data_IF_459356148910
#
_entry.id   IF_459356148910
#
_cell.length_a   1.000
_cell.length_b   1.000
_cell.length_c   1.000
_cell.angle_alpha   90.00
_cell.angle_beta   90.00
_cell.angle_gamma   90.00
#
_symmetry.space_group_name_H-M   'P 1'
#
loop_
_entity.id
_entity.type
_entity.pdbx_description
1 polymer ?
#
# COMPACT_ATOMS: atom_id res chain seq x y z
N UNK A 1 -16.76 9.77 -3.54
CA UNK A 1 -16.01 8.95 -3.02
C UNK A 1 -17.31 7.19 -3.40
N UNK A 2 -16.84 6.50 -3.87
CA UNK A 2 -17.80 5.38 -4.27
C UNK A 2 -17.14 4.00 -4.13
N UNK A 3 -17.04 3.19 -3.73
CA UNK A 3 -16.68 1.69 -3.13
C UNK A 3 -17.43 0.53 -3.09
N UNK A 4 -16.86 -0.58 -3.53
CA UNK A 4 -17.44 -1.97 -3.81
C UNK A 4 -16.59 -2.90 -2.44
N UNK A 5 -17.03 -3.57 -2.11
CA UNK A 5 -15.99 -4.64 -1.25
C UNK A 5 -16.35 -6.21 -1.63
N UNK A 6 -15.66 -6.56 -1.83
CA UNK A 6 -15.68 -7.97 -2.82
C UNK A 6 -14.57 -8.95 -1.47
N UNK A 7 -14.87 -10.25 -1.40
CA UNK A 7 -14.17 -10.90 -0.51
C UNK A 7 -12.78 -10.82 0.60
N UNK A 8 -11.84 -10.43 -0.40
CA UNK A 8 -10.90 -9.87 0.30
C UNK A 8 -10.36 -9.00 -0.22
N UNK A 9 -11.08 -7.66 -1.11
CA UNK A 9 -10.08 -6.32 -0.95
C UNK A 9 -11.99 -5.54 -1.30
N UNK A 10 -10.87 -4.19 -0.78
CA UNK A 10 -12.21 -3.16 -1.15
C UNK A 10 -11.71 -2.49 -2.52
N UNK A 11 -12.71 -2.07 -3.61
CA UNK A 11 -12.27 -1.34 -4.42
C UNK A 11 -12.89 -0.19 -4.05
N UNK A 12 -11.78 1.51 -4.20
CA UNK A 12 -12.44 2.52 -4.22
C UNK A 12 -12.20 3.71 -5.51
N UNK A 13 -13.01 4.23 -5.91
CA UNK A 13 -13.21 4.93 -6.79
C UNK A 13 -13.58 6.58 -6.07
N UNK A 14 -12.67 7.62 -6.75
CA UNK A 14 -12.33 8.79 -6.04
C UNK A 14 -13.00 9.80 -7.40
N UNK A 15 -13.15 11.14 -7.17
CA UNK A 15 -14.08 12.23 -7.82
C UNK A 15 -12.89 12.74 -8.72
N UNK A 16 -11.35 12.52 -7.99
CA UNK A 16 -10.21 12.78 -8.74
C UNK A 16 -9.98 11.98 -10.31
N UNK A 17 -10.77 10.94 -10.44
CA UNK A 17 -10.37 9.64 -10.88
C UNK A 17 -9.67 8.44 -11.02
N UNK A 18 -9.29 9.17 -9.69
CA UNK A 18 -8.40 7.61 -8.86
C UNK A 18 -9.38 6.25 -8.61
N UNK A 19 -8.72 5.41 -8.76
CA UNK A 19 -9.18 3.86 -8.55
C UNK A 19 -7.87 3.09 -8.06
N UNK A 20 -8.47 2.80 -6.83
CA UNK A 20 -7.54 2.11 -5.98
C UNK A 20 -8.24 0.66 -5.17
N UNK A 21 -7.65 -0.33 -5.45
CA UNK A 21 -7.52 -1.56 -4.48
C UNK A 21 -7.09 -1.72 -3.90
N UNK A 22 -7.75 -2.30 -2.34
CA UNK A 22 -6.85 -2.30 -1.04
C UNK A 22 -7.26 -3.35 -0.39
N UNK A 23 -6.65 -4.22 0.14
CA UNK A 23 -6.65 -5.42 0.71
C UNK A 23 -7.11 -5.11 2.26
N UNK A 24 -8.31 -5.95 2.35
CA UNK A 24 -9.53 -5.64 3.95
C UNK A 24 -8.45 -6.26 5.14
N UNK A 25 -7.22 -7.21 4.69
CA UNK A 25 -6.25 -7.46 5.90
C UNK A 25 -5.67 -6.93 6.57
N UNK A 26 -5.30 -5.77 6.04
CA UNK A 26 -4.10 -4.87 6.66
C UNK A 26 -4.13 -2.97 5.49
N UNK A 27 -5.29 -2.97 4.98
CA UNK A 27 -5.15 -1.58 4.37
C UNK A 27 -4.44 -1.44 3.31
N UNK A 28 -3.20 -2.33 2.79
CA UNK A 28 -2.66 -1.87 1.85
C UNK A 28 -3.00 -1.81 0.86
N UNK A 29 -2.42 -1.12 -0.34
CA UNK A 29 -3.01 -0.85 -2.14
C UNK A 29 -2.31 -1.94 -2.24
N UNK A 30 -2.63 -2.89 -3.21
CA UNK A 30 -2.94 -3.83 -4.11
C UNK A 30 -2.98 -3.67 -5.31
N UNK A 31 -3.57 -2.47 -6.06
CA UNK A 31 -4.26 -1.97 -7.30
C UNK A 31 -3.85 -0.86 -7.18
N UNK A 32 -3.46 -0.16 -8.37
CA UNK A 32 -3.87 1.25 -8.24
C UNK A 32 -3.93 1.88 -10.30
N UNK A 33 -5.37 2.47 -10.31
CA UNK A 33 -5.21 3.11 -11.86
C UNK A 33 -5.46 4.60 -11.28
N UNK A 34 -5.64 5.33 -12.50
CA UNK A 34 -6.14 6.78 -12.69
C UNK A 34 -6.98 6.74 -14.35
N UNK A 35 -8.17 7.05 -14.03
CA UNK A 35 -8.68 7.67 -14.99
C UNK A 35 -9.21 9.42 -15.82
N UNK A 36 -8.92 9.88 -16.63
CA UNK A 36 -8.88 11.46 -16.85
C UNK A 36 -10.08 11.78 -16.23
N UNK A 37 -11.16 11.27 -15.82
CA UNK A 37 -12.10 12.15 -15.11
C UNK A 37 -12.73 11.40 -13.91
N UNK A 38 -13.75 12.02 -12.82
CA UNK A 38 -14.47 11.40 -11.92
C UNK A 38 -14.91 10.05 -11.78
N UNK A 39 -14.33 8.70 -10.76
CA UNK A 39 -15.40 8.08 -11.19
C UNK A 39 -17.23 7.88 -10.63
N UNK A 40 -17.89 7.83 -11.63
CA UNK A 40 -19.34 7.42 -11.14
C UNK A 40 -19.64 6.48 -10.83
N UNK A 41 -19.27 5.29 -11.22
CA UNK A 41 -19.28 3.65 -10.48
C UNK A 41 -18.29 3.00 -10.30
N UNK A 42 -18.61 2.02 -9.08
CA UNK A 42 -17.57 0.67 -9.17
C UNK A 42 -19.03 -0.29 -8.79
N UNK A 43 -18.27 -1.39 -9.45
CA UNK A 43 -19.59 -2.66 -9.43
C UNK A 43 -19.35 -3.78 -10.19
N UNK A 44 -19.12 -5.19 -9.55
CA UNK A 44 -19.41 -6.48 -9.97
C UNK A 44 -20.18 -7.06 -10.99
N UNK A 45 -19.91 -7.40 -12.22
CA UNK A 45 -20.70 -8.53 -12.74
C UNK A 45 -19.30 -9.46 -13.91
N UNK A 46 -19.74 -10.18 -14.22
CA UNK A 46 -19.53 -11.19 -15.20
C UNK A 46 -20.13 -10.86 -16.44
N UNK A 47 -18.86 -9.55 -17.07
CA UNK A 47 -19.49 -8.56 -18.14
C UNK A 47 -18.80 -9.39 -19.48
N UNK A 48 -18.23 -10.77 -19.30
CA UNK A 48 -17.41 -11.12 -20.36
C UNK A 48 -17.96 -12.38 -20.54
N UNK A 49 -18.86 -12.90 -19.81
CA UNK A 49 -19.35 -14.42 -19.61
C UNK A 49 -18.72 -15.42 -19.81
N UNK A 50 -17.50 -14.97 -18.78
CA UNK A 50 -16.31 -16.44 -18.85
C UNK A 50 -16.41 -16.88 -17.07
N UNK A 51 -17.66 -16.54 -16.62
CA UNK A 51 -17.74 -17.56 -15.42
C UNK A 51 -17.26 -16.64 -13.73
N UNK A 52 -16.21 -15.45 -14.34
CA UNK A 52 -15.49 -15.38 -13.19
C UNK A 52 -16.13 -13.23 -13.18
N UNK A 53 -16.65 -13.14 -12.00
CA UNK A 53 -16.52 -11.55 -11.72
C UNK A 53 -15.75 -11.04 -12.21
N UNK A 54 -16.31 -9.86 -13.16
CA UNK A 54 -14.79 -9.10 -12.93
C UNK A 54 -15.18 -7.55 -12.32
N UNK A 55 -14.40 -6.55 -11.78
CA UNK A 55 -14.99 -5.13 -11.09
C UNK A 55 -14.80 -4.30 -11.97
N UNK A 56 -16.16 -3.61 -12.47
CA UNK A 56 -15.96 -2.42 -13.93
C UNK A 56 -16.07 -1.24 -12.87
N UNK A 57 -15.17 -0.54 -13.35
CA UNK A 57 -15.16 1.22 -12.98
C UNK A 57 -15.09 2.11 -14.22
N UNK A 58 -16.50 2.91 -14.35
CA UNK A 58 -17.21 4.03 -14.75
C UNK A 58 -16.90 4.94 -14.58
N UNK A 59 -16.61 6.17 -15.56
CA UNK A 59 -16.07 7.17 -14.91
C UNK A 59 -17.15 7.97 -15.88
N UNK A 60 -17.02 9.61 -15.67
CA UNK A 60 -18.17 10.35 -15.71
C UNK A 60 -18.48 10.81 -17.25
N UNK A 61 -17.27 10.72 -17.76
CA UNK A 61 -16.93 10.84 -19.44
C UNK A 61 -17.25 9.57 -20.13
N UNK A 62 -17.69 8.27 -19.85
CA UNK A 62 -18.55 7.35 -20.30
C UNK A 62 -17.22 6.50 -20.43
N UNK A 63 -16.03 7.00 -20.05
CA UNK A 63 -14.69 5.85 -20.54
C UNK A 63 -15.24 4.29 -18.83
N UNK A 64 -15.19 3.01 -19.29
CA UNK A 64 -15.49 2.06 -18.78
C UNK A 64 -14.26 1.03 -18.87
N UNK A 65 -13.66 0.61 -17.90
CA UNK A 65 -12.44 -0.36 -17.34
C UNK A 65 -12.97 -1.34 -16.83
N UNK A 66 -12.96 -2.84 -16.85
CA UNK A 66 -12.90 -3.95 -16.44
C UNK A 66 -11.75 -4.69 -15.75
N UNK A 67 -11.11 -4.82 -14.26
CA UNK A 67 -10.50 -5.63 -13.44
C UNK A 67 -10.79 -7.04 -13.00
N UNK A 68 -9.60 -7.64 -13.31
CA UNK A 68 -9.76 -9.17 -12.82
C UNK A 68 -8.92 -9.21 -11.70
N UNK A 69 -9.29 -9.19 -10.48
CA UNK A 69 -8.87 -9.72 -9.25
C UNK A 69 -8.48 -11.39 -8.69
N UNK A 70 -7.44 -11.44 -8.61
CA UNK A 70 -7.53 -12.68 -8.00
C UNK A 70 -8.17 -13.07 -6.99
N UNK A 71 -9.06 -13.79 -6.40
CA UNK A 71 -10.06 -14.32 -5.44
C UNK A 71 -11.63 -13.86 -5.71
N UNK A 72 -11.74 -13.30 -7.15
CA UNK A 72 -13.17 -13.09 -7.10
C UNK A 72 -13.62 -14.08 -7.75
N UNK A 73 -13.01 -15.33 -8.25
CA UNK A 73 -13.32 -16.29 -9.22
C UNK A 73 -14.10 -17.32 -7.59
N UNK A 74 -15.29 -17.77 -8.23
CA UNK A 74 -16.23 -18.62 -7.73
C UNK A 74 -15.40 -20.11 -7.11
N UNK A 75 -14.43 -20.81 -7.94
CA UNK A 75 -13.99 -21.43 -8.27
C UNK A 75 -12.10 -21.12 -8.60
N UNK A 76 -11.23 -21.57 -8.02
CA UNK A 76 -9.43 -20.65 -8.25
C UNK A 76 -8.99 -21.40 -9.94
N UNK A 77 -10.11 -20.91 -11.00
CA UNK A 77 -9.73 -21.41 -12.42
C UNK A 77 -9.62 -20.36 -13.12
N UNK A 78 -8.86 -19.62 -12.70
CA UNK A 78 -8.61 -18.33 -14.00
C UNK A 78 -6.93 -18.08 -14.11
N UNK A 79 -6.07 -18.94 -14.70
CA UNK A 79 -5.08 -18.92 -15.65
C UNK A 79 -4.76 -17.58 -16.91
N UNK A 80 -6.41 -18.06 -17.83
CA UNK A 80 -6.63 -17.05 -18.90
C UNK A 80 -6.09 -15.70 -18.83
N UNK A 81 -5.25 -14.84 -18.31
CA UNK A 81 -4.73 -13.83 -18.46
C UNK A 81 -4.76 -12.87 -19.78
N UNK A 82 -5.46 -12.06 -19.65
CA UNK A 82 -5.84 -11.45 -21.16
C UNK A 82 -6.82 -9.94 -20.58
N UNK A 83 -6.46 -9.50 -20.03
CA UNK A 83 -6.67 -7.77 -19.86
C UNK A 83 -6.18 -6.85 -18.80
N UNK A 84 -4.90 -6.39 -19.49
CA UNK A 84 -4.69 -4.74 -19.25
C UNK A 84 -3.93 -4.73 -17.62
N UNK A 85 -2.35 -5.93 -17.58
CA UNK A 85 -1.97 -5.55 -16.45
C UNK A 85 -0.41 -4.54 -16.65
N UNK A 86 -0.95 -3.94 -18.03
CA UNK A 86 0.43 -3.39 -18.79
C UNK A 86 0.60 -1.83 -18.73
N UNK A 87 0.16 -1.35 -16.86
CA UNK A 87 0.52 -0.25 -16.65
C UNK A 87 1.85 -0.56 -15.73
N UNK A 88 2.14 -1.40 -15.36
CA UNK A 88 2.87 -1.36 -13.91
C UNK A 88 4.52 -1.43 -14.13
N UNK A 89 4.96 -0.91 -14.88
CA UNK A 89 6.50 -0.94 -14.94
C UNK A 89 6.90 0.60 -14.72
N UNK A 90 6.55 1.59 -15.15
CA UNK A 90 6.71 2.66 -14.76
C UNK A 90 6.73 3.18 -13.37
N UNK A 91 5.39 2.99 -12.60
CA UNK A 91 4.74 3.23 -11.42
C UNK A 91 5.70 2.23 -10.39
N UNK A 92 5.67 0.74 -10.59
CA UNK A 92 6.23 0.35 -9.36
C UNK A 92 7.97 0.66 -9.29
N UNK A 93 8.88 1.53 -10.41
CA UNK A 93 9.98 1.96 -9.77
C UNK A 93 10.29 2.83 -8.90
N UNK A 94 9.09 4.01 -9.28
CA UNK A 94 8.78 5.01 -8.58
C UNK A 94 8.28 4.88 -6.90
N UNK A 95 7.73 3.48 -7.09
CA UNK A 95 7.15 3.10 -5.44
C UNK A 95 8.15 2.36 -4.84
N UNK A 96 9.06 1.62 -5.44
CA UNK A 96 10.22 1.06 -4.92
C UNK A 96 10.96 1.69 -4.39
N UNK A 97 11.60 2.81 -5.10
CA UNK A 97 12.49 4.12 -4.96
C UNK A 97 12.08 4.58 -3.99
N UNK A 98 10.84 5.44 -3.96
CA UNK A 98 10.84 5.61 -2.68
C UNK A 98 10.17 4.97 -1.42
N UNK A 99 9.90 4.13 -1.42
CA UNK A 99 9.87 2.69 -0.19
C UNK A 99 11.63 2.77 0.44
N UNK A 100 12.70 2.49 -1.06
CA UNK A 100 13.59 2.70 -0.43
C UNK A 100 14.55 3.61 0.16
N UNK A 101 14.21 4.95 -0.28
CA UNK A 101 14.51 6.23 0.99
C UNK A 101 13.55 6.26 2.14
N UNK A 102 12.75 6.05 1.93
CA UNK A 102 11.85 5.86 3.59
C UNK A 102 12.60 5.41 4.49
N UNK A 103 12.59 3.88 4.18
CA UNK A 103 13.61 2.68 5.19
C UNK A 103 15.01 3.44 5.46
N UNK A 104 15.85 4.31 4.23
CA UNK A 104 17.02 5.26 4.52
C UNK A 104 17.15 6.10 5.83
N UNK A 105 15.94 6.82 5.63
CA UNK A 105 15.60 8.01 6.64
C UNK A 105 15.51 7.26 7.72
N UNK A 106 14.64 6.24 7.93
CA UNK A 106 14.12 5.26 8.95
C UNK A 106 15.00 4.94 10.08
N UNK A 107 16.59 4.32 9.08
CA UNK A 107 17.74 3.78 9.43
C UNK A 107 18.63 4.70 9.97
N UNK A 108 18.57 5.56 9.06
CA UNK A 108 19.38 7.09 9.68
C UNK A 108 18.79 7.62 10.94
N UNK A 109 17.36 7.43 11.01
CA UNK A 109 17.20 8.04 12.58
C UNK A 109 17.21 7.46 13.62
N UNK A 110 17.04 5.86 13.40
CA UNK A 110 17.27 4.94 14.40
C UNK A 110 18.82 5.04 14.71
N UNK A 111 19.50 4.83 13.70
CA UNK A 111 21.27 4.89 14.02
C UNK A 111 21.29 6.28 14.95
N UNK A 112 20.45 7.46 15.07
CA UNK A 112 20.68 8.62 15.15
C UNK A 112 20.53 8.34 17.13
N UNK A 113 19.40 7.72 17.41
CA UNK A 113 18.83 7.48 18.85
C UNK A 113 19.50 6.88 19.34
N UNK A 114 20.39 5.47 18.83
CA UNK A 114 21.01 4.21 18.78
C UNK A 114 22.47 5.37 19.90
N UNK A 115 22.97 6.18 19.04
CA UNK A 115 23.84 6.82 19.40
C UNK A 115 23.98 7.83 20.67
N UNK A 116 22.43 8.16 20.47
CA UNK A 116 22.21 9.22 21.65
C UNK A 116 21.92 7.94 23.03
N UNK A 117 21.59 7.47 22.42
CA UNK A 117 21.41 6.19 24.03
C UNK A 117 22.82 5.71 24.54
N UNK A 118 23.89 5.49 23.64
CA UNK A 118 25.77 4.93 24.04
C UNK A 118 26.17 6.44 24.21
N UNK A 119 25.96 7.60 24.01
CA UNK A 119 26.32 8.43 24.68
C UNK A 119 25.48 9.04 26.05
N UNK A 120 24.42 8.81 26.06
CA UNK A 120 23.74 9.06 27.67
C UNK A 120 24.07 7.80 28.40
N UNK A 121 24.64 6.66 28.30
CA UNK A 121 24.85 5.68 28.59
C UNK A 121 26.70 5.67 29.49
N UNK A 122 27.44 6.53 28.71
CA UNK A 122 28.85 7.56 29.22
C UNK A 122 28.63 8.68 30.08
N UNK A 123 28.00 8.73 30.35
CA UNK A 123 27.86 10.31 30.97
C UNK A 123 27.02 9.29 32.37
N UNK A 124 26.94 8.59 32.92
CA UNK A 124 26.64 8.13 34.14
C UNK A 124 27.85 7.14 34.68
N UNK A 125 28.62 6.59 33.64
CA UNK A 125 29.94 6.16 34.62
C UNK A 125 31.42 6.82 34.86
N UNK A 126 31.03 8.36 34.60
CA UNK A 126 32.14 9.22 35.06
C UNK A 126 32.06 9.72 36.29
N UNK A 127 30.96 9.59 36.78
CA UNK A 127 30.52 10.29 38.22
C UNK A 127 30.70 9.29 39.60
N UNK A 128 31.76 8.60 39.95
CA UNK A 128 31.63 7.81 41.02
C UNK A 128 32.99 7.39 41.20
N UNK A 129 33.78 8.63 41.52
CA UNK A 129 34.74 8.07 43.00
C UNK A 129 34.37 9.04 43.87
N UNK A 130 33.74 8.45 44.58
CA UNK A 130 33.13 9.29 46.27
C UNK A 130 34.67 8.25 47.23
N UNK A 131 35.39 9.26 47.24
CA UNK A 131 36.92 9.48 47.84
C UNK A 131 35.93 8.69 49.54
N UNK A 132 35.46 7.47 50.01
CA UNK A 132 35.31 7.04 51.10
C UNK A 132 36.15 7.89 52.30
N UNK A 133 36.36 9.18 52.96
CA UNK A 133 36.94 9.74 54.23
C UNK A 133 36.71 8.89 55.57
N UNK A 134 37.63 8.28 55.77
CA UNK A 134 37.83 7.46 56.99
C UNK A 134 37.74 8.42 57.90
N UNK A 135 36.81 8.65 58.86
CA UNK A 135 37.27 9.26 59.96
C UNK A 135 37.42 8.44 61.65
N UNK A 136 38.39 8.65 62.20
CA UNK A 136 38.93 8.19 63.35
C UNK A 136 38.02 7.74 64.41
#
# INVERSE_FOLDING_TARGET
MIYIHIPMIIVIGWNNGKVEARSIANGAAVYRDHFASPIAAVLTSDYRLRGNAEVLCCATDGEVRGYLFEGNAPDGTSKDGGGAATSLLADEISAEEKEVQALIKAKAGLVGQLKAYENAGLKTTKGTNVRVATTT
#
